data_IF_270716653955
#
_entry.id   IF_270716653955
#
_cell.length_a   1.000
_cell.length_b   1.000
_cell.length_c   1.000
_cell.angle_alpha   90.00
_cell.angle_beta   90.00
_cell.angle_gamma   90.00
#
_symmetry.space_group_name_H-M   'P 1'
#
loop_
_entity.id
_entity.type
_entity.pdbx_description
1 polymer ?
#
# COMPACT_ATOMS: atom_id res chain seq x y z
N UNK A 1 -16.33 -4.54 13.76
CA UNK A 1 -14.59 -3.84 13.49
C UNK A 1 -14.02 -3.99 13.08
N UNK A 2 -13.24 -4.03 11.55
CA UNK A 2 -12.08 -4.73 11.05
C UNK A 2 -10.86 -4.18 12.22
N UNK A 3 -9.54 -5.15 12.17
CA UNK A 3 -8.57 -5.10 12.73
C UNK A 3 -7.84 -3.54 13.17
N UNK A 4 -7.93 -2.99 11.44
CA UNK A 4 -7.64 -1.64 11.40
C UNK A 4 -8.19 -0.56 12.78
N UNK A 5 -9.74 -0.48 12.23
CA UNK A 5 -10.50 0.20 13.17
C UNK A 5 -10.05 0.48 14.31
N UNK A 6 -9.82 -0.99 15.13
CA UNK A 6 -9.53 -1.59 16.51
C UNK A 6 -8.33 -0.65 16.95
N UNK A 7 -7.04 -0.35 16.10
CA UNK A 7 -6.07 0.21 16.07
C UNK A 7 -5.97 1.40 16.60
N UNK A 8 -6.62 2.34 15.40
CA UNK A 8 -6.91 3.40 15.83
C UNK A 8 -7.69 3.74 16.96
N UNK A 9 -8.51 3.38 16.63
CA UNK A 9 -9.56 3.49 17.91
C UNK A 9 -8.77 3.66 19.66
N UNK A 10 -7.73 2.52 19.65
CA UNK A 10 -6.85 2.44 20.67
C UNK A 10 -6.31 3.26 20.65
N UNK A 11 -5.59 3.86 19.39
CA UNK A 11 -4.39 4.97 19.05
C UNK A 11 -5.44 6.62 19.62
N UNK A 12 -6.25 6.20 19.19
CA UNK A 12 -7.70 8.31 19.84
C UNK A 12 -7.65 8.18 21.10
N UNK A 13 -7.60 7.19 21.53
CA UNK A 13 -8.08 6.90 23.27
C UNK A 13 -9.26 7.18 23.41
N UNK A 14 -10.06 6.20 24.75
CA UNK A 14 -11.48 6.37 25.21
C UNK A 14 -11.87 7.51 25.34
N UNK A 15 -11.19 8.77 25.97
CA UNK A 15 -11.54 10.05 26.33
C UNK A 15 -11.46 11.30 25.66
N UNK A 16 -11.59 11.03 23.79
CA UNK A 16 -11.60 12.24 22.75
C UNK A 16 -12.98 12.44 22.47
N UNK A 17 -13.96 13.06 22.29
CA UNK A 17 -14.93 13.57 22.44
C UNK A 17 -15.20 12.55 20.62
N UNK A 18 -16.49 12.16 20.71
CA UNK A 18 -16.73 11.10 18.98
C UNK A 18 -16.62 12.35 17.58
N UNK A 19 -17.11 13.13 18.10
CA UNK A 19 -16.89 14.70 17.01
C UNK A 19 -15.26 14.31 16.45
N UNK A 20 -15.11 14.92 17.19
CA UNK A 20 -12.98 14.56 17.14
C UNK A 20 -12.55 13.31 16.60
N UNK A 21 -12.47 12.24 16.96
CA UNK A 21 -12.92 10.80 16.28
C UNK A 21 -13.24 10.42 14.98
N UNK A 22 -14.32 11.52 14.57
CA UNK A 22 -14.91 11.61 13.49
C UNK A 22 -14.06 11.94 12.19
N UNK A 23 -13.98 13.34 12.58
CA UNK A 23 -12.99 14.83 11.97
C UNK A 23 -11.72 13.80 11.70
N UNK A 24 -10.81 13.19 12.37
CA UNK A 24 -10.04 12.87 13.01
C UNK A 24 -9.48 11.40 11.79
N UNK A 25 -10.39 10.66 11.50
CA UNK A 25 -11.03 9.71 10.65
C UNK A 25 -11.22 10.49 9.17
N UNK A 26 -12.35 11.44 8.93
CA UNK A 26 -12.56 12.12 8.08
C UNK A 26 -11.52 12.78 6.98
N UNK A 27 -10.56 13.20 8.09
CA UNK A 27 -9.27 13.91 7.62
C UNK A 27 -8.30 12.92 7.35
N UNK A 28 -7.77 12.30 7.82
CA UNK A 28 -7.61 10.60 7.86
C UNK A 28 -8.04 10.16 5.97
N UNK A 29 -9.28 9.82 5.78
CA UNK A 29 -9.85 9.49 4.52
C UNK A 29 -9.75 10.66 3.73
N UNK A 30 -9.53 12.09 3.84
CA UNK A 30 -9.03 13.43 2.62
C UNK A 30 -7.63 12.71 2.19
N UNK A 31 -6.72 12.19 3.24
CA UNK A 31 -5.18 11.53 2.23
C UNK A 31 -5.39 10.98 1.65
N UNK A 32 -6.23 9.60 2.12
CA UNK A 32 -6.38 8.15 1.78
C UNK A 32 -7.81 8.68 0.19
N UNK A 33 -8.22 9.46 -0.28
CA UNK A 33 -9.28 9.83 -1.30
C UNK A 33 -8.44 9.84 -2.90
N UNK A 34 -6.83 10.42 -2.15
CA UNK A 34 -6.54 10.86 -2.56
C UNK A 34 -5.12 9.41 -3.90
N UNK A 35 -5.13 8.53 -3.33
CA UNK A 35 -4.71 6.82 -2.71
C UNK A 35 -5.19 6.13 -4.11
N UNK A 36 -4.82 5.19 -4.89
CA UNK A 36 -5.38 4.62 -5.58
C UNK A 36 -5.89 3.37 -4.43
N UNK A 37 -6.66 3.33 -3.66
CA UNK A 37 -7.10 2.00 -2.58
C UNK A 37 -7.89 1.33 -3.83
N UNK A 38 -7.73 -0.02 -3.99
CA UNK A 38 -7.97 -1.02 -4.82
C UNK A 38 -7.29 -1.78 -5.70
N UNK A 39 -6.33 -1.40 -6.19
CA UNK A 39 -5.13 -2.27 -6.60
C UNK A 39 -4.45 -3.38 -6.20
N UNK A 40 -5.35 -4.30 -5.67
CA UNK A 40 -5.17 -5.56 -5.17
C UNK A 40 -3.84 -6.18 -6.49
N UNK A 41 -3.26 -7.26 -6.09
CA UNK A 41 -2.42 -8.04 -7.19
C UNK A 41 -3.14 -8.99 -7.71
N UNK A 42 -3.95 -9.82 -6.68
CA UNK A 42 -4.62 -10.56 -6.77
C UNK A 42 -3.62 -11.84 -7.25
N UNK A 43 -5.08 -12.41 -8.25
CA UNK A 43 -4.26 -13.43 -9.15
C UNK A 43 -3.63 -13.06 -10.30
N UNK A 44 -3.61 -11.45 -10.57
CA UNK A 44 -2.22 -11.32 -12.07
C UNK A 44 -0.93 -11.74 -11.33
N UNK A 45 0.00 -11.59 -12.17
CA UNK A 45 1.30 -11.75 -12.58
C UNK A 45 1.63 -10.64 -12.09
N UNK A 46 2.87 -10.48 -11.41
CA UNK A 46 3.69 -9.38 -11.26
C UNK A 46 3.93 -8.34 -12.01
N UNK A 47 4.11 -9.08 -13.63
CA UNK A 47 4.66 -7.99 -14.28
C UNK A 47 3.20 -7.44 -14.95
N UNK A 48 1.89 -8.14 -15.26
CA UNK A 48 0.67 -7.71 -15.72
C UNK A 48 0.63 -6.86 -14.53
N UNK A 49 0.65 -7.03 -13.06
CA UNK A 49 0.53 -5.56 -11.91
C UNK A 49 0.89 -4.57 -11.91
N UNK A 50 2.25 -4.51 -12.17
CA UNK A 50 3.68 -3.65 -12.28
C UNK A 50 2.82 -2.44 -13.92
N UNK A 51 2.56 -3.14 -14.89
CA UNK A 51 2.02 -2.30 -16.09
C UNK A 51 0.87 -1.83 -15.61
N UNK A 52 -0.49 -2.27 -15.21
CA UNK A 52 -1.11 -1.90 -14.33
C UNK A 52 -0.97 -0.79 -13.09
N UNK A 53 0.12 -0.78 -12.30
CA UNK A 53 0.40 -0.04 -11.43
C UNK A 53 1.01 1.11 -11.97
N UNK A 54 1.97 1.35 -12.97
CA UNK A 54 2.82 2.55 -13.86
C UNK A 54 1.72 3.34 -14.40
N UNK A 55 0.34 2.71 -14.69
CA UNK A 55 -0.72 3.22 -15.50
C UNK A 55 -1.44 4.11 -14.45
N UNK A 56 -1.58 4.23 -13.32
CA UNK A 56 -2.17 4.79 -12.14
C UNK A 56 -1.15 5.19 -11.30
N UNK A 57 -0.20 5.36 -11.10
CA UNK A 57 0.86 5.83 -10.41
C UNK A 57 0.76 7.54 -10.30
N UNK A 58 0.88 7.82 -9.23
CA UNK A 58 0.46 9.32 -9.05
C UNK A 58 1.73 10.01 -8.83
N UNK A 59 1.95 11.27 -10.36
CA UNK A 59 3.06 11.48 -10.72
C UNK A 59 3.36 12.59 -9.49
N UNK A 60 2.71 13.03 -8.59
CA UNK A 60 2.89 14.16 -7.49
C UNK A 60 3.53 13.17 -6.26
N UNK A 61 3.54 11.75 -6.40
CA UNK A 61 4.13 11.02 -5.40
C UNK A 61 5.85 10.83 -6.09
N UNK A 62 6.67 11.00 -4.65
CA UNK A 62 7.99 10.42 -4.86
C UNK A 62 8.27 9.19 -4.96
N UNK A 63 9.81 8.49 -5.21
CA UNK A 63 9.94 7.19 -5.84
C UNK A 63 9.47 6.47 -4.71
N UNK A 64 9.76 6.99 -3.41
CA UNK A 64 10.28 6.03 -2.07
C UNK A 64 8.24 5.47 -2.01
N UNK A 65 7.52 6.67 -1.59
CA UNK A 65 5.98 6.57 -1.79
C UNK A 65 5.16 5.69 -2.63
N UNK A 66 5.78 5.83 -4.16
CA UNK A 66 5.36 5.04 -5.01
C UNK A 66 5.26 3.44 -4.21
N UNK A 67 7.32 3.35 -4.52
CA UNK A 67 7.61 1.62 -4.50
C UNK A 67 6.44 1.09 -2.87
N UNK A 68 6.36 2.11 -2.26
CA UNK A 68 5.81 1.53 -0.47
C UNK A 68 4.09 1.40 -1.02
N UNK A 69 3.95 1.54 -1.87
CA UNK A 69 2.19 1.54 -2.44
C UNK A 69 2.18 0.10 -3.12
N UNK A 70 3.03 0.11 -4.20
CA UNK A 70 3.11 -1.34 -5.09
C UNK A 70 3.53 -2.12 -3.95
N UNK A 71 4.40 -2.13 -3.33
CA UNK A 71 4.76 -3.37 -2.59
C UNK A 71 3.50 -3.66 -1.10
N UNK A 72 2.79 -2.66 -0.43
CA UNK A 72 1.83 -2.38 0.08
C UNK A 72 0.27 -3.42 -0.80
N UNK A 73 0.39 -3.47 -2.22
CA UNK A 73 -0.69 -3.53 -2.37
C UNK A 73 -0.19 -5.48 -3.23
N UNK A 74 1.13 -5.59 -3.60
CA UNK A 74 1.06 -6.89 -3.99
C UNK A 74 0.33 -8.45 -2.89
N UNK A 75 0.35 -9.26 -3.94
CA UNK A 75 0.15 -10.18 -2.76
C UNK A 75 1.26 -10.89 -2.01
N UNK A 76 0.72 -11.25 -0.94
CA UNK A 76 1.15 -11.43 0.59
C UNK A 76 2.20 -12.28 0.33
N UNK A 77 1.84 -13.07 -0.70
CA UNK A 77 2.98 -14.07 -1.00
C UNK A 77 4.47 -13.40 -1.43
N UNK A 78 4.82 -12.42 -2.51
CA UNK A 78 5.30 -11.98 -2.99
C UNK A 78 6.12 -10.47 -1.78
N UNK A 79 4.63 -10.02 -0.99
CA UNK A 79 5.55 -9.17 -0.35
C UNK A 79 6.51 -9.91 1.00
N UNK A 80 6.22 -11.04 0.86
CA UNK A 80 7.59 -12.03 1.93
C UNK A 80 8.71 -11.90 0.93
N UNK A 81 8.56 -12.55 -0.54
CA UNK A 81 10.00 -12.56 -1.21
C UNK A 81 10.49 -11.22 -0.94
N UNK A 82 9.83 -9.57 -0.88
CA UNK A 82 10.52 -8.59 -0.93
C UNK A 82 11.10 -8.36 0.15
N UNK A 83 11.15 -8.78 1.29
CA UNK A 83 11.78 -8.73 2.58
C UNK A 83 13.11 -9.76 2.40
N UNK A 84 13.12 -10.78 1.66
CA UNK A 84 14.30 -11.58 1.00
C UNK A 84 15.01 -10.99 0.22
N UNK A 85 14.50 -10.60 -0.79
CA UNK A 85 15.32 -9.65 -1.85
C UNK A 85 15.87 -8.35 -1.67
N UNK A 86 15.58 -7.72 -0.56
CA UNK A 86 16.27 -5.97 -0.01
C UNK A 86 15.18 -5.50 -0.35
N UNK A 87 14.57 -4.69 -0.15
CA UNK A 87 13.47 -3.68 0.45
C UNK A 87 14.26 -2.07 -0.17
N UNK A 88 16.05 -2.13 -0.41
CA UNK A 88 16.47 -1.01 -0.52
C UNK A 88 16.62 -0.71 -1.94
N UNK A 89 16.00 -1.72 -2.84
CA UNK A 89 15.89 -1.90 -4.29
C UNK A 89 15.42 -0.70 -4.90
N UNK A 90 15.16 0.04 -6.22
CA UNK A 90 15.21 0.91 -7.10
C UNK A 90 13.31 -0.31 -7.68
N UNK A 91 12.64 0.41 -7.50
CA UNK A 91 11.04 -0.02 -7.91
C UNK A 91 11.31 -1.49 -9.12
N UNK A 92 11.72 -0.69 -10.02
CA UNK A 92 11.90 -1.55 -11.42
C UNK A 92 12.96 -2.65 -11.17
N UNK A 93 13.82 -2.63 -9.97
CA UNK A 93 15.06 -3.70 -10.06
C UNK A 93 13.98 -4.71 -8.81
N UNK A 94 13.27 -4.19 -8.13
CA UNK A 94 12.33 -4.92 -7.42
C UNK A 94 11.53 -5.89 -8.32
N UNK A 95 10.56 -5.28 -8.82
CA UNK A 95 9.94 -5.68 -10.37
C UNK A 95 10.75 -6.75 -10.67
N UNK A 96 11.96 -6.52 -11.16
CA UNK A 96 12.22 -7.71 -12.21
C UNK A 96 12.84 -9.07 -11.15
N UNK A 97 13.18 -8.59 -10.09
CA UNK A 97 13.45 -10.10 -9.05
C UNK A 97 12.27 -10.65 -8.72
N UNK A 98 10.64 -10.16 -8.53
CA UNK A 98 10.01 -10.46 -8.37
C UNK A 98 9.43 -11.64 -9.65
N UNK A 99 9.16 -11.24 -10.96
CA UNK A 99 8.98 -12.13 -12.27
C UNK A 99 9.60 -12.95 -11.97
N UNK A 100 10.99 -12.71 -11.89
CA UNK A 100 12.40 -13.91 -12.26
C UNK A 100 11.85 -15.31 -10.85
N UNK A 101 11.14 -15.11 -9.47
CA UNK A 101 10.55 -15.65 -8.31
C UNK A 101 9.43 -16.25 -8.89
N UNK A 102 8.42 -15.75 -9.58
CA UNK A 102 6.81 -16.04 -10.14
C UNK A 102 7.03 -16.69 -10.97
N UNK A 103 8.43 -17.38 -11.93
CA UNK A 103 7.71 -18.26 -12.86
C UNK A 103 8.85 -19.87 -12.23
#
# INVERSE_FOLDING_TARGET
>A
LSFSNKKDAIRFGTERPFDELVKYLDNSFYSLREHPWGLEQGNNSVEDFYKKYEYIKLSRWDESQNKNQFICELSFANQFKIRLCGLDLPLDELVDRLVKLEA
#
